data_IF_212343089352
#
_entry.id   IF_212343089352
#
_cell.length_a   1.000
_cell.length_b   1.000
_cell.length_c   1.000
_cell.angle_alpha   90.00
_cell.angle_beta   90.00
_cell.angle_gamma   90.00
#
_symmetry.space_group_name_H-M   'P 1'
#
loop_
_entity.id
_entity.type
_entity.pdbx_description
1 polymer ?
#
# COMPACT_ATOMS: atom_id res chain seq x y z
N UNK A 1 1.94 37.30 -1.97
CA UNK A 1 1.54 37.24 -1.04
C UNK A 1 2.50 36.24 -0.56
N UNK A 2 3.31 36.37 0.51
CA UNK A 2 4.58 35.46 0.60
C UNK A 2 4.00 34.06 1.25
N UNK A 3 4.52 33.09 0.97
CA UNK A 3 4.13 31.49 1.14
C UNK A 3 4.18 31.34 2.58
N UNK A 4 2.87 30.00 3.04
CA UNK A 4 3.19 29.70 4.31
C UNK A 4 3.96 29.12 4.91
N UNK A 5 5.10 28.90 5.86
CA UNK A 5 5.84 28.37 6.35
C UNK A 5 5.46 27.85 7.80
N UNK A 6 6.42 25.85 7.52
CA UNK A 6 6.07 25.13 8.52
C UNK A 6 6.95 26.11 10.38
N UNK A 7 6.97 25.42 11.42
CA UNK A 7 7.81 25.64 12.47
C UNK A 7 8.70 25.78 12.60
N UNK A 8 9.87 25.49 11.30
CA UNK A 8 10.96 25.43 11.03
C UNK A 8 11.78 26.24 10.09
N UNK A 9 10.45 27.16 9.52
CA UNK A 9 10.57 28.02 8.52
C UNK A 9 11.09 27.17 6.96
N UNK A 10 10.53 26.36 6.71
CA UNK A 10 10.40 25.70 5.44
C UNK A 10 8.88 25.58 4.95
N UNK A 11 9.01 26.26 3.55
CA UNK A 11 7.75 26.07 2.70
C UNK A 11 6.68 25.21 3.08
N UNK A 12 5.63 25.61 3.83
CA UNK A 12 4.49 24.12 4.08
C UNK A 12 4.21 23.65 2.57
N UNK A 13 3.82 23.98 2.16
CA UNK A 13 3.38 23.26 0.73
C UNK A 13 4.28 22.35 0.45
N UNK A 14 5.75 22.35 0.33
CA UNK A 14 6.85 21.24 0.38
C UNK A 14 6.66 20.61 1.38
N UNK A 15 6.90 20.53 2.30
CA UNK A 15 7.40 19.98 3.94
C UNK A 15 6.31 19.79 4.61
N UNK A 16 5.33 20.10 4.40
CA UNK A 16 4.07 19.82 5.24
C UNK A 16 3.29 18.27 6.08
N UNK A 17 3.56 17.58 4.83
CA UNK A 17 4.06 15.97 4.99
C UNK A 17 4.60 15.21 4.48
N UNK A 18 4.63 14.27 5.36
CA UNK A 18 5.84 13.14 5.15
C UNK A 18 6.08 12.56 4.21
N UNK A 19 7.14 11.73 3.31
CA UNK A 19 7.56 10.95 2.48
C UNK A 19 6.13 9.89 2.46
N UNK A 20 6.11 9.22 3.54
CA UNK A 20 4.89 8.01 3.45
C UNK A 20 3.58 8.66 3.30
N UNK A 21 3.14 9.67 3.68
CA UNK A 21 1.85 9.72 2.92
C UNK A 21 1.93 9.83 1.02
N UNK A 22 2.62 9.77 0.25
CA UNK A 22 2.86 9.90 -1.06
C UNK A 22 3.79 8.40 -1.28
N UNK A 23 3.71 7.65 -0.11
CA UNK A 23 4.78 6.89 -1.23
C UNK A 23 4.17 5.81 -2.01
N UNK A 24 4.71 5.74 -3.23
CA UNK A 24 4.08 4.55 -4.47
C UNK A 24 3.75 2.58 -3.69
N UNK A 25 5.07 2.67 -1.98
CA UNK A 25 5.22 1.68 -1.60
C UNK A 25 4.41 1.48 -0.52
N UNK A 26 3.03 2.82 -0.39
CA UNK A 26 2.80 2.64 1.01
C UNK A 26 1.40 1.68 0.97
N UNK A 27 1.18 1.15 -0.27
CA UNK A 27 0.21 -0.23 -0.37
C UNK A 27 0.82 -1.26 -0.10
N UNK A 28 1.94 -1.88 -0.12
CA UNK A 28 2.79 -3.18 0.48
C UNK A 28 3.07 -2.70 2.17
N UNK A 29 2.85 -1.91 2.49
CA UNK A 29 3.08 -1.16 3.98
C UNK A 29 1.68 -1.47 4.84
N UNK A 30 0.42 -0.88 4.17
CA UNK A 30 -0.16 -1.41 4.58
C UNK A 30 -0.92 -2.85 4.81
N UNK A 31 -0.87 -3.63 3.87
CA UNK A 31 -1.00 -4.75 3.73
C UNK A 31 0.03 -5.64 4.52
N UNK A 32 1.14 -5.27 4.90
CA UNK A 32 2.17 -5.87 6.61
C UNK A 32 3.25 -6.59 5.32
N UNK A 33 3.83 -6.28 4.11
CA UNK A 33 4.39 -6.86 3.17
C UNK A 33 5.51 -6.01 2.95
N UNK A 34 6.85 -6.49 3.30
CA UNK A 34 7.83 -6.01 3.70
C UNK A 34 9.29 -6.54 2.70
N UNK A 35 10.05 -5.58 2.71
CA UNK A 35 11.44 -6.08 1.24
C UNK A 35 12.13 -6.71 2.87
N UNK A 36 12.67 -7.84 2.69
CA UNK A 36 13.72 -8.45 3.04
C UNK A 36 15.48 -8.54 2.06
N UNK A 37 14.97 -7.79 1.27
CA UNK A 37 16.56 -7.52 0.39
C UNK A 37 16.65 -6.03 0.07
N UNK A 38 17.76 -5.52 -0.53
CA UNK A 38 17.52 -4.20 -1.57
C UNK A 38 17.42 -5.05 -2.71
N UNK A 39 16.56 -4.00 -4.02
CA UNK A 39 15.81 -4.45 -4.79
C UNK A 39 14.68 -5.09 -5.06
N UNK A 40 13.78 -5.79 -3.48
CA UNK A 40 12.30 -5.90 -3.78
C UNK A 40 11.77 -4.72 -3.93
N UNK A 41 10.31 -5.11 -4.24
CA UNK A 41 9.44 -4.24 -5.16
C UNK A 41 8.43 -3.84 -3.67
N UNK A 42 8.79 -4.45 -2.41
CA UNK A 42 7.97 -4.49 -1.35
C UNK A 42 8.36 -3.02 -0.62
N UNK A 43 7.97 -2.72 0.93
CA UNK A 43 7.96 -1.70 1.40
C UNK A 43 9.18 -1.66 2.03
N UNK A 44 9.96 -0.70 2.21
CA UNK A 44 11.58 -0.91 2.68
C UNK A 44 11.80 -0.30 3.95
N UNK A 45 10.53 -0.96 4.90
CA UNK A 45 10.66 0.32 6.41
C UNK A 45 12.08 -0.45 7.10
N UNK A 46 11.38 -2.12 6.85
CA UNK A 46 12.47 -2.79 7.94
C UNK A 46 13.87 -2.78 7.31
N UNK A 47 14.30 -2.34 6.39
CA UNK A 47 15.72 -2.71 5.73
C UNK A 47 16.33 -1.09 6.15
N UNK A 48 15.60 -0.06 6.69
CA UNK A 48 15.70 1.36 7.01
C UNK A 48 15.03 2.36 6.56
N UNK A 49 14.23 2.02 6.37
CA UNK A 49 13.51 3.32 5.61
C UNK A 49 12.80 4.40 6.35
N UNK A 50 12.93 5.70 6.86
CA UNK A 50 12.64 6.54 7.97
C UNK A 50 11.60 7.40 7.37
N UNK A 51 11.27 7.42 6.09
CA UNK A 51 9.94 8.12 5.50
C UNK A 51 8.77 8.36 5.92
N UNK A 52 8.77 7.46 6.88
CA UNK A 52 6.86 7.63 7.89
C UNK A 52 7.25 9.01 8.84
N UNK A 53 8.37 9.46 8.98
CA UNK A 53 8.57 10.59 9.99
C UNK A 53 9.26 11.50 9.46
N UNK A 54 9.80 11.46 7.70
CA UNK A 54 10.36 12.30 7.09
C UNK A 54 9.49 13.55 6.47
N UNK A 55 9.51 15.01 6.46
CA UNK A 55 9.12 15.90 5.82
C UNK A 55 10.06 16.22 4.69
N UNK A 56 9.20 15.28 3.36
CA UNK A 56 10.08 15.43 2.04
C UNK A 56 9.06 15.12 1.09
N UNK A 57 8.85 15.79 -0.04
CA UNK A 57 7.57 15.76 -1.07
C UNK A 57 8.40 15.10 -2.17
N UNK A 58 9.69 14.40 -2.07
CA UNK A 58 10.54 13.45 -2.97
C UNK A 58 9.29 12.91 -3.61
N UNK A 59 8.59 12.08 -3.25
CA UNK A 59 7.85 10.80 -4.01
C UNK A 59 6.41 11.75 -4.30
N UNK A 60 6.01 12.57 -4.18
CA UNK A 60 5.02 13.44 -4.82
C UNK A 60 5.57 13.94 -6.15
N UNK A 61 6.64 14.50 -6.05
CA UNK A 61 7.43 14.99 -6.69
C UNK A 61 8.09 14.58 -7.67
N UNK A 62 8.73 13.84 -7.33
CA UNK A 62 9.98 13.14 -8.08
C UNK A 62 11.08 14.02 -8.12
N UNK A 63 12.27 13.29 -8.63
CA UNK A 63 13.85 13.79 -8.38
C UNK A 63 13.74 14.53 -9.20
N UNK A 64 13.82 14.90 -11.00
CA UNK A 64 13.86 15.36 -12.10
C UNK A 64 13.10 15.04 -13.02
N UNK A 65 11.71 16.28 -12.85
CA UNK A 65 10.86 16.28 -13.72
C UNK A 65 9.78 14.97 -13.80
N UNK A 66 9.75 14.79 -12.24
CA UNK A 66 8.54 13.51 -11.60
C UNK A 66 9.21 11.92 -12.14
N UNK A 67 11.00 11.86 -12.35
CA UNK A 67 11.87 10.70 -12.95
C UNK A 67 12.02 10.46 -11.56
N UNK A 68 12.54 9.63 -11.28
CA UNK A 68 13.56 9.02 -10.27
C UNK A 68 13.42 9.24 -8.58
N UNK A 69 13.58 9.31 -7.67
CA UNK A 69 13.34 9.46 -6.19
C UNK A 69 13.97 8.72 -5.43
N UNK A 70 13.66 8.15 -4.36
CA UNK A 70 13.89 8.10 -3.44
C UNK A 70 13.73 6.04 -3.23
N UNK A 71 12.55 5.94 -2.81
CA UNK A 71 11.58 4.44 -2.32
C UNK A 71 11.27 3.93 -3.62
N UNK A 72 10.52 4.73 -4.48
CA UNK A 72 10.11 4.58 -5.91
C UNK A 72 11.42 3.70 -7.09
N UNK A 73 12.46 3.82 -6.37
CA UNK A 73 13.94 3.42 -7.17
C UNK A 73 14.40 2.34 -6.03
N UNK A 74 14.16 1.87 -5.03
CA UNK A 74 14.02 1.00 -4.10
C UNK A 74 15.62 1.72 -2.94
N UNK A 75 15.57 2.78 -3.13
CA UNK A 75 16.41 3.43 -1.97
C UNK A 75 15.46 3.90 -0.55
N UNK A 76 16.14 3.49 0.25
CA UNK A 76 15.25 3.77 1.89
C UNK A 76 15.53 5.30 1.92
N UNK A 77 14.65 6.16 2.33
CA UNK A 77 14.74 7.09 2.83
C UNK A 77 15.52 7.05 4.01
N UNK A 78 16.58 8.02 3.99
CA UNK A 78 17.58 8.35 4.85
C UNK A 78 17.42 9.77 5.92
N UNK A 79 16.10 10.17 5.52
CA UNK A 79 16.10 11.90 6.43
C UNK A 79 16.49 12.98 6.19
N UNK A 80 17.15 13.23 4.45
CA UNK A 80 18.44 13.86 4.69
C UNK A 80 17.69 15.28 4.62
N UNK A 81 16.17 15.24 4.87
CA UNK A 81 16.05 16.81 4.74
C UNK A 81 15.12 17.50 6.30
N UNK A 82 15.73 16.78 7.23
CA UNK A 82 15.63 16.70 8.74
C UNK A 82 16.44 17.45 9.39
N UNK A 83 16.30 18.26 10.31
CA UNK A 83 17.48 19.21 11.10
C UNK A 83 18.54 18.09 12.06
N UNK A 84 18.15 16.72 12.25
CA UNK A 84 18.74 16.06 12.91
C UNK A 84 19.58 14.93 11.94
N UNK A 85 19.59 15.12 10.63
CA UNK A 85 20.68 14.90 9.68
C UNK A 85 22.04 14.79 10.06
N UNK A 86 22.99 13.93 9.87
CA UNK A 86 22.77 12.62 10.14
C UNK A 86 22.76 11.95 11.30
N UNK A 87 22.86 12.57 12.54
CA UNK A 87 23.24 11.23 13.39
C UNK A 87 21.84 10.97 14.28
N UNK A 88 20.81 11.23 14.12
CA UNK A 88 19.48 11.10 14.50
C UNK A 88 19.10 9.85 13.46
N UNK A 89 19.55 9.79 12.22
CA UNK A 89 19.05 8.71 12.03
C UNK A 89 19.83 7.58 11.15
N UNK A 90 21.52 7.50 11.62
CA UNK A 90 22.24 6.65 11.86
C UNK A 90 22.17 5.47 12.75
N UNK A 91 22.37 4.27 12.23
CA UNK A 91 22.65 3.51 10.92
C UNK A 91 21.44 3.50 9.83
N UNK A 92 21.85 3.68 8.96
CA UNK A 92 20.80 3.86 8.31
C UNK A 92 20.20 2.77 7.36
N UNK A 93 21.15 1.69 7.28
CA UNK A 93 20.34 0.00 7.06
C UNK A 93 19.70 -0.70 8.31
N UNK A 94 19.39 -0.01 9.40
CA UNK A 94 18.76 -0.43 11.00
C UNK A 94 17.19 0.06 10.27
N UNK A 95 16.40 -0.83 10.27
CA UNK A 95 15.00 -0.63 10.73
C UNK A 95 14.68 0.74 11.71
N UNK A 96 13.88 1.92 12.07
CA UNK A 96 13.77 2.67 12.50
C UNK A 96 12.79 1.94 13.66
N UNK A 97 13.21 2.40 14.76
CA UNK A 97 13.04 1.58 16.34
C UNK A 97 11.21 1.37 16.42
N UNK A 98 10.65 2.65 16.15
CA UNK A 98 9.11 2.91 15.98
C UNK A 98 8.51 2.13 15.06
N UNK A 99 9.24 1.85 13.64
CA UNK A 99 8.50 0.86 12.86
C UNK A 99 8.31 -0.60 13.17
N UNK A 100 9.04 -1.38 14.04
CA UNK A 100 9.08 -2.14 14.74
C UNK A 100 7.36 -2.67 14.98
N UNK A 101 6.43 -1.94 15.47
CA UNK A 101 5.35 -1.67 16.31
C UNK A 101 3.92 -1.40 14.93
N UNK A 102 3.87 -0.94 14.18
CA UNK A 102 3.39 -0.62 12.87
C UNK A 102 3.37 -1.47 12.13
N UNK A 103 5.13 -2.18 11.85
CA UNK A 103 5.12 -3.08 10.74
C UNK A 103 4.16 -4.57 11.25
N UNK A 104 4.81 -4.93 12.29
CA UNK A 104 4.11 -5.82 13.02
C UNK A 104 2.27 -5.86 13.02
N UNK A 105 1.70 -4.76 13.34
CA UNK A 105 0.59 -4.82 13.52
C UNK A 105 -0.28 -4.98 11.94
N UNK A 106 0.99 -4.23 11.14
CA UNK A 106 0.06 -4.05 9.54
C UNK A 106 0.16 -5.60 8.84
N UNK A 107 1.09 -6.78 9.68
CA UNK A 107 1.23 -7.53 9.31
C UNK A 107 0.04 -8.92 9.55
N UNK A 108 -0.64 -8.42 11.03
CA UNK A 108 -1.56 -8.94 11.48
C UNK A 108 -2.85 -8.49 10.59
N UNK A 109 -2.62 -6.82 10.45
CA UNK A 109 -4.08 -6.93 9.59
C UNK A 109 -4.06 -7.62 7.74
N UNK A 110 -2.57 -7.44 7.71
CA UNK A 110 -2.05 -7.88 6.41
C UNK A 110 -2.51 -9.36 5.94
N UNK A 111 -2.77 -10.13 7.15
CA UNK A 111 -2.70 -11.60 6.65
C UNK A 111 -4.63 -11.79 6.85
N UNK A 112 -5.62 -11.07 7.27
CA UNK A 112 -6.96 -11.26 6.90
C UNK A 112 -7.23 -10.32 5.75
N UNK A 113 -6.67 -9.27 5.23
CA UNK A 113 -6.96 -8.43 4.31
C UNK A 113 -6.84 -8.96 2.92
N UNK A 114 -5.78 -9.25 3.12
CA UNK A 114 -5.13 -9.74 1.49
C UNK A 114 -5.98 -10.99 0.98
N UNK A 115 -6.48 -12.18 1.47
CA UNK A 115 -7.25 -13.02 1.33
C UNK A 115 -8.35 -12.26 1.10
N UNK A 116 -8.84 -11.61 1.89
CA UNK A 116 -10.72 -11.12 1.29
C UNK A 116 -10.39 -10.20 0.14
N UNK A 117 -9.07 -9.33 0.18
CA UNK A 117 -9.17 -8.71 -1.12
C UNK A 117 -9.02 -9.73 -2.25
N UNK A 118 -8.69 -10.37 -2.45
CA UNK A 118 -8.51 -11.68 -3.30
C UNK A 118 -9.65 -12.60 -3.74
N UNK A 119 -10.10 -12.64 -2.78
CA UNK A 119 -11.33 -13.26 -3.36
C UNK A 119 -12.86 -12.18 -4.08
N UNK A 120 -12.65 -10.94 -3.51
CA UNK A 120 -13.26 -9.47 -4.40
C UNK A 120 -12.47 -9.15 -5.47
N UNK A 121 -11.44 -9.65 -6.15
CA UNK A 121 -10.74 -9.90 -7.13
C UNK A 121 -11.24 -10.37 -7.97
N UNK A 122 -10.87 -11.56 -7.47
CA UNK A 122 -11.49 -12.97 -8.47
C UNK A 122 -12.87 -12.38 -8.87
N UNK A 123 -14.09 -12.24 -7.91
CA UNK A 123 -15.41 -11.39 -8.02
C UNK A 123 -15.76 -10.30 -9.52
N UNK A 124 -14.68 -9.51 -9.30
CA UNK A 124 -14.59 -8.28 -10.17
C UNK A 124 -13.86 -8.83 -11.53
N UNK A 125 -12.71 -9.60 -11.88
CA UNK A 125 -11.97 -10.34 -12.90
C UNK A 125 -13.22 -11.11 -13.78
N UNK A 126 -14.28 -11.55 -13.23
CA UNK A 126 -14.97 -12.36 -14.14
C UNK A 126 -16.43 -11.45 -14.61
N UNK A 127 -16.68 -11.76 -15.58
CA UNK A 127 -17.80 -11.05 -16.47
C UNK A 127 -19.31 -11.74 -16.40
N UNK A 128 -20.22 -10.68 -15.97
CA UNK A 128 -21.82 -12.04 -15.99
C UNK A 128 -21.92 -12.73 -16.78
N UNK A 129 -21.32 -12.79 -18.16
CA UNK A 129 -21.95 -14.34 -18.82
C UNK A 129 -20.87 -15.27 -18.25
N UNK A 130 -19.66 -15.25 -17.53
CA UNK A 130 -19.41 -15.87 -16.89
C UNK A 130 -19.92 -17.15 -15.61
N UNK A 131 -20.79 -16.06 -15.11
CA UNK A 131 -21.53 -16.28 -14.04
C UNK A 131 -22.84 -16.98 -14.51
N UNK A 132 -23.29 -16.83 -15.61
CA UNK A 132 -24.70 -17.26 -15.76
C UNK A 132 -23.89 -18.85 -16.80
N UNK A 133 -22.74 -18.93 -17.42
CA UNK A 133 -22.30 -20.01 -18.16
C UNK A 133 -21.49 -21.03 -17.25
N UNK A 134 -21.15 -20.19 -15.82
CA UNK A 134 -20.18 -21.26 -14.96
C UNK A 134 -18.78 -21.73 -15.38
N UNK A 135 -18.90 -21.22 -16.64
CA UNK A 135 -17.19 -21.41 -17.31
C UNK A 135 -16.84 -19.84 -17.93
N UNK A 136 -15.51 -20.41 -17.71
CA UNK A 136 -14.72 -18.94 -18.54
C UNK A 136 -14.55 -19.65 -20.07
N UNK A 137 -14.77 -18.53 -21.13
CA UNK A 137 -14.90 -19.12 -22.21
C UNK A 137 -13.16 -19.27 -22.54
N UNK A 138 -13.03 -20.55 -23.68
CA UNK A 138 -12.33 -21.17 -24.07
C UNK A 138 -11.26 -20.18 -24.78
N UNK A 139 -11.57 -18.90 -25.64
CA UNK A 139 -10.73 -18.22 -26.52
C UNK A 139 -9.77 -17.38 -25.86
N UNK A 140 -9.18 -17.14 -24.78
CA UNK A 140 -8.14 -16.87 -24.72
C UNK A 140 -7.76 -16.79 -22.69
N UNK A 141 -8.34 -17.51 -21.80
CA UNK A 141 -8.47 -18.02 -20.55
C UNK A 141 -9.17 -19.14 -20.30
N UNK A 142 -8.50 -20.37 -20.01
CA UNK A 142 -8.76 -21.21 -19.25
C UNK A 142 -8.50 -20.95 -17.60
N UNK A 143 -9.74 -20.33 -17.38
CA UNK A 143 -10.08 -19.78 -15.82
C UNK A 143 -9.57 -21.36 -15.09
N UNK A 144 -9.21 -21.38 -13.32
CA UNK A 144 -8.88 -22.10 -13.22
C UNK A 144 -10.45 -23.03 -12.24
N UNK A 145 -10.45 -24.46 -12.88
CA UNK A 145 -11.40 -25.23 -12.08
C UNK A 145 -11.57 -24.67 -10.72
N UNK A 146 -13.19 -24.38 -10.66
CA UNK A 146 -13.61 -23.98 -8.87
C UNK A 146 -13.54 -25.28 -8.64
N UNK A 147 -12.81 -25.19 -7.11
CA UNK A 147 -12.88 -25.99 -6.08
C UNK A 147 -14.37 -26.17 -5.08
N UNK A 148 -14.85 -26.43 -4.67
CA UNK A 148 -16.24 -26.57 -3.96
C UNK A 148 -16.00 -25.11 -2.40
N UNK A 149 -14.95 -25.57 -2.08
CA UNK A 149 -14.83 -24.20 -1.55
C UNK A 149 -14.82 -22.59 -2.12
N UNK A 150 -14.06 -22.92 -3.40
CA UNK A 150 -14.35 -21.46 -3.43
C UNK A 150 -15.86 -21.12 -4.07
N UNK A 151 -16.53 -21.95 -4.51
CA UNK A 151 -18.75 -21.98 -4.88
C UNK A 151 -19.16 -21.73 -3.17
N UNK A 152 -18.38 -22.12 -2.41
CA UNK A 152 -19.39 -21.95 -1.04
C UNK A 152 -18.81 -20.51 -0.69
N UNK A 153 -17.52 -20.17 -0.69
CA UNK A 153 -17.03 -19.10 -0.87
C UNK A 153 -17.48 -17.85 -1.36
N UNK A 154 -18.21 -17.80 -2.73
CA UNK A 154 -18.74 -17.18 -3.62
C UNK A 154 -20.18 -16.76 -3.28
N UNK A 155 -21.06 -17.96 -2.93
CA UNK A 155 -22.25 -18.15 -2.42
C UNK A 155 -22.64 -17.15 -1.38
N UNK A 156 -21.33 -17.04 -0.07
CA UNK A 156 -21.85 -16.86 1.39
C UNK A 156 -21.41 -15.09 0.38
N UNK A 157 -20.30 -14.59 -0.07
CA UNK A 157 -19.76 -13.76 -0.34
C UNK A 157 -20.78 -12.69 -1.28
N UNK A 158 -21.86 -13.18 -2.17
CA UNK A 158 -22.44 -12.56 -3.45
C UNK A 158 -23.65 -12.38 -2.36
N UNK A 159 -24.38 -13.41 -0.84
CA UNK A 159 -25.17 -12.97 -0.29
C UNK A 159 -25.49 -11.95 0.47
N UNK A 160 -23.90 -12.13 1.30
CA UNK A 160 -23.67 -10.85 2.19
C UNK A 160 -23.66 -9.09 0.82
N UNK A 161 -23.08 -9.29 -0.25
CA UNK A 161 -22.95 -7.86 -0.92
C UNK A 161 -24.70 -8.07 -1.14
N UNK A 162 -25.56 -8.58 -1.31
CA UNK A 162 -26.84 -8.77 -1.87
C UNK A 162 -27.42 -8.07 -0.55
N UNK A 163 -27.49 -8.56 0.89
CA UNK A 163 -27.72 -8.20 1.48
C UNK A 163 -27.81 -6.59 2.12
N UNK A 164 -26.72 -6.04 1.88
CA UNK A 164 -26.73 -4.40 2.08
C UNK A 164 -27.36 -3.99 1.03
N UNK A 165 -27.71 -4.13 -0.34
CA UNK A 165 -29.10 -3.51 -0.85
C UNK A 165 -30.30 -3.54 -0.70
N UNK A 166 -30.57 -4.57 0.08
CA UNK A 166 -32.19 -4.60 0.62
C UNK A 166 -32.16 -3.65 2.01
N UNK A 167 -30.67 -3.14 2.80
CA UNK A 167 -30.95 -2.46 3.79
C UNK A 167 -31.26 -0.70 3.34
N UNK A 168 -30.94 -0.64 1.90
CA UNK A 168 -30.68 0.89 1.91
C UNK A 168 -31.96 0.96 0.96
N UNK A 169 -33.30 0.06 0.96
CA UNK A 169 -34.44 0.06 -0.11
C UNK A 169 -35.99 0.38 1.50
N UNK A 170 -35.33 0.18 3.12
CA UNK A 170 -36.95 0.64 4.01
C UNK A 170 -36.89 2.23 3.78
N UNK A 171 -37.77 3.08 3.68
CA UNK A 171 -38.54 4.33 3.66
C UNK A 171 -38.50 4.60 4.89
#
# INVERSE_FOLDING_TARGET
PLPEFDELGRPAWLYGETVHRHCVRAGYYEEGTFAEHYGDRECLVEIGCWGPVVNCNIASRGAINHVGGCMNVGGPCIGCTMPGFPDKFAPFYKAPPGSTVSSTATRVVGSFIRPLRRISQRDRSRTVQWDRSGAVPPGWGAGPDHTFVDRLAEVIYNRVRKSDTAAKHLP
#
